data_IF_903964396473
#
_entry.id   IF_903964396473
#
_cell.length_a   1.000
_cell.length_b   1.000
_cell.length_c   1.000
_cell.angle_alpha   90.00
_cell.angle_beta   90.00
_cell.angle_gamma   90.00
#
_symmetry.space_group_name_H-M   'P 1'
#
loop_
_entity.id
_entity.type
_entity.pdbx_description
1 polymer ?
#
# COMPACT_ATOMS: atom_id res chain seq x y z
N UNK A 1 -20.79 -5.49 9.97
CA UNK A 1 -21.06 -5.39 8.17
C UNK A 1 -20.31 -6.89 7.97
N UNK A 2 -20.54 -7.74 8.03
CA UNK A 2 -20.02 -8.64 7.67
C UNK A 2 -19.09 -8.87 6.40
N UNK A 3 -17.87 -9.50 6.42
CA UNK A 3 -16.80 -8.93 5.28
C UNK A 3 -17.31 -10.59 4.56
N UNK A 4 -17.19 -10.33 2.35
CA UNK A 4 -17.94 -11.29 1.64
C UNK A 4 -16.45 -12.26 2.42
N UNK A 5 -17.13 -13.65 2.17
CA UNK A 5 -16.29 -14.58 2.85
C UNK A 5 -15.22 -15.03 1.29
N UNK A 6 -15.61 -14.52 0.08
CA UNK A 6 -14.32 -14.70 -1.14
C UNK A 6 -13.23 -13.83 -1.06
N UNK A 7 -13.59 -12.68 -0.51
CA UNK A 7 -12.78 -11.49 -0.24
C UNK A 7 -12.19 -11.59 1.19
N UNK A 8 -12.27 -12.46 2.47
CA UNK A 8 -11.96 -12.62 3.27
C UNK A 8 -11.04 -13.87 3.09
N UNK A 9 -11.24 -14.88 2.25
CA UNK A 9 -10.18 -15.64 1.64
C UNK A 9 -9.09 -15.14 1.12
N UNK A 10 -9.35 -14.12 -0.13
CA UNK A 10 -8.50 -13.62 -0.81
C UNK A 10 -7.01 -12.72 0.48
N UNK A 11 -8.07 -12.15 1.21
CA UNK A 11 -6.78 -11.06 2.30
C UNK A 11 -5.74 -12.60 3.10
N UNK A 12 -6.80 -13.70 3.67
CA UNK A 12 -6.15 -14.72 4.06
C UNK A 12 -4.66 -15.58 3.02
N UNK A 13 -4.98 -15.47 2.13
CA UNK A 13 -4.15 -16.06 1.56
C UNK A 13 -3.25 -15.00 1.35
N UNK A 14 -3.14 -14.26 0.93
CA UNK A 14 -2.34 -13.09 0.51
C UNK A 14 -0.83 -12.29 1.72
N UNK A 15 -2.04 -12.52 3.11
CA UNK A 15 -1.50 -12.31 4.54
C UNK A 15 -0.53 -13.71 4.42
N UNK A 16 -0.74 -15.19 4.22
CA UNK A 16 -0.28 -15.79 4.14
C UNK A 16 1.00 -15.85 3.37
N UNK A 17 0.53 -16.26 2.30
CA UNK A 17 1.42 -16.06 0.95
C UNK A 17 2.84 -14.89 1.10
N UNK A 18 2.62 -13.48 1.56
CA UNK A 18 3.49 -12.71 2.07
C UNK A 18 4.27 -13.21 3.31
N UNK A 19 3.64 -13.71 4.31
CA UNK A 19 4.68 -14.24 5.26
C UNK A 19 5.53 -15.42 5.17
N UNK A 20 5.02 -15.99 4.14
CA UNK A 20 6.13 -17.20 3.42
C UNK A 20 6.70 -16.83 3.14
N UNK A 21 6.99 -15.72 2.34
CA UNK A 21 7.58 -15.17 1.16
C UNK A 21 8.78 -15.11 1.88
N UNK A 22 8.71 -14.30 3.11
CA UNK A 22 9.82 -13.06 3.80
C UNK A 22 10.23 -13.89 4.91
N UNK A 23 9.97 -15.31 5.40
CA UNK A 23 10.12 -16.32 6.32
C UNK A 23 9.71 -16.07 7.59
N UNK A 24 8.26 -15.05 7.91
CA UNK A 24 7.69 -14.39 8.54
C UNK A 24 6.83 -15.07 9.36
N UNK A 25 6.37 -14.58 10.52
CA UNK A 25 5.33 -15.24 11.16
C UNK A 25 3.70 -14.21 11.18
N UNK A 26 2.62 -14.81 11.18
CA UNK A 26 1.34 -13.70 10.92
C UNK A 26 0.42 -14.22 12.03
N UNK A 27 0.47 -13.17 12.57
CA UNK A 27 -0.78 -13.04 13.85
C UNK A 27 -1.98 -12.03 13.73
N UNK A 28 -3.31 -12.71 13.93
CA UNK A 28 -4.58 -12.10 13.92
C UNK A 28 -4.21 -11.44 15.52
N UNK A 29 -4.83 -10.11 15.28
CA UNK A 29 -4.75 -9.50 16.94
C UNK A 29 -6.18 -8.82 17.11
N UNK A 30 -6.67 -8.95 18.23
CA UNK A 30 -7.54 -7.95 18.97
C UNK A 30 -7.76 -7.72 19.96
N UNK A 31 -7.79 -6.24 20.38
CA UNK A 31 -7.43 -6.13 22.06
C UNK A 31 -9.15 -6.86 22.64
N UNK A 32 -10.21 -6.49 21.92
CA UNK A 32 -11.50 -7.11 22.35
C UNK A 32 -11.54 -8.98 22.59
N UNK A 33 -10.61 -9.55 22.06
CA UNK A 33 -10.34 -11.10 22.22
C UNK A 33 -9.25 -10.86 23.22
N UNK A 34 -9.48 -11.86 24.53
CA UNK A 34 -8.64 -11.85 25.27
C UNK A 34 -7.69 -13.53 24.75
N UNK A 35 -8.19 -14.09 24.39
CA UNK A 35 -7.26 -14.98 23.86
C UNK A 35 -5.94 -14.58 22.54
N UNK A 36 -6.80 -13.62 21.72
CA UNK A 36 -6.09 -13.53 20.55
C UNK A 36 -4.48 -12.07 21.14
N UNK A 37 -4.92 -11.46 22.34
CA UNK A 37 -3.91 -10.59 22.67
C UNK A 37 -3.15 -11.43 23.79
N UNK A 38 -3.97 -12.12 24.53
CA UNK A 38 -2.49 -13.40 25.24
C UNK A 38 -1.51 -13.74 24.26
N UNK A 39 -2.06 -14.51 23.14
CA UNK A 39 -1.31 -15.05 21.99
C UNK A 39 0.00 -13.82 21.81
N UNK A 40 -0.52 -12.72 21.65
CA UNK A 40 0.57 -11.50 21.02
C UNK A 40 1.82 -11.26 22.04
N UNK A 41 0.77 -11.75 23.47
CA UNK A 41 1.93 -11.21 24.71
C UNK A 41 2.62 -12.24 24.76
N UNK A 42 2.27 -13.35 24.86
CA UNK A 42 3.06 -14.40 25.29
C UNK A 42 4.15 -14.80 24.29
N UNK A 43 3.64 -14.49 23.01
CA UNK A 43 4.69 -14.55 21.72
C UNK A 43 6.06 -13.46 21.80
N UNK A 44 5.70 -12.31 21.90
CA UNK A 44 6.90 -11.18 22.38
C UNK A 44 7.51 -11.42 24.11
N UNK A 45 7.00 -12.06 24.40
CA UNK A 45 7.60 -11.96 26.20
C UNK A 45 8.67 -13.77 25.80
N UNK A 46 7.99 -14.53 25.07
CA UNK A 46 8.65 -16.04 24.62
C UNK A 46 10.43 -15.01 24.09
N UNK A 47 10.10 -14.51 22.70
CA UNK A 47 10.91 -14.05 22.04
C UNK A 47 12.09 -13.26 22.94
N UNK A 48 11.26 -12.32 23.50
CA UNK A 48 12.50 -11.46 24.43
C UNK A 48 12.68 -12.09 25.40
N UNK A 49 12.27 -12.91 26.06
CA UNK A 49 12.42 -13.40 27.50
C UNK A 49 12.95 -14.69 27.76
N UNK A 50 12.53 -15.49 26.77
CA UNK A 50 12.71 -16.96 27.19
C UNK A 50 11.32 -17.43 27.55
N UNK A 51 10.44 -16.96 28.08
CA UNK A 51 8.55 -17.41 28.20
C UNK A 51 8.14 -18.51 28.47
N UNK A 52 8.08 -18.85 29.37
CA UNK A 52 7.66 -21.21 28.88
C UNK A 52 6.56 -21.22 28.11
N UNK A 53 5.81 -19.97 27.95
CA UNK A 53 4.50 -20.02 26.93
C UNK A 53 4.37 -20.86 25.79
N UNK A 54 5.14 -21.28 25.28
CA UNK A 54 5.13 -22.13 24.01
C UNK A 54 4.22 -21.57 23.28
N UNK A 55 4.58 -20.49 22.88
CA UNK A 55 3.39 -19.91 21.72
C UNK A 55 3.48 -20.59 20.32
N UNK A 56 4.39 -21.05 20.04
CA UNK A 56 4.50 -21.79 18.78
C UNK A 56 3.88 -22.98 18.22
N UNK A 57 3.46 -23.98 19.16
CA UNK A 57 2.21 -24.88 19.43
C UNK A 57 1.37 -24.58 18.08
N UNK A 58 0.63 -23.73 18.35
CA UNK A 58 -0.84 -24.02 17.69
C UNK A 58 -0.64 -23.22 16.93
N UNK A 59 -1.14 -23.53 15.54
CA UNK A 59 -1.33 -22.84 14.20
C UNK A 59 -2.24 -23.24 13.66
N UNK A 60 -3.41 -22.07 12.88
CA UNK A 60 -3.97 -21.84 12.51
C UNK A 60 -4.11 -20.79 11.10
N UNK A 61 -4.42 -22.08 9.74
CA UNK A 61 -4.02 -21.86 8.55
C UNK A 61 -5.85 -21.21 8.06
N UNK A 62 -7.09 -22.07 8.49
CA UNK A 62 -7.88 -21.96 8.10
C UNK A 62 -8.98 -19.78 8.20
N UNK A 63 -9.24 -19.52 7.21
CA UNK A 63 -9.48 -18.75 6.38
C UNK A 63 -10.90 -18.22 7.70
N UNK A 64 -11.68 -18.81 8.36
CA UNK A 64 -12.59 -18.39 9.28
C UNK A 64 -12.35 -18.25 10.88
N UNK A 65 -11.07 -19.08 10.88
CA UNK A 65 -10.49 -18.61 12.17
C UNK A 65 -9.54 -17.22 12.03
N UNK A 66 -9.53 -16.87 13.07
CA UNK A 66 -8.25 -16.04 13.64
C UNK A 66 -6.82 -16.55 13.14
N UNK A 67 -6.07 -16.01 11.95
CA UNK A 67 -4.87 -16.70 11.39
C UNK A 67 -3.91 -16.92 12.82
N UNK A 68 -2.94 -17.58 12.56
CA UNK A 68 -2.06 -18.25 13.33
C UNK A 68 -1.26 -18.86 12.78
N UNK A 69 -0.15 -18.02 11.85
CA UNK A 69 0.84 -18.87 11.29
C UNK A 69 1.76 -18.50 11.82
N UNK A 70 3.03 -19.96 11.89
CA UNK A 70 4.55 -19.24 12.04
C UNK A 70 5.42 -19.43 11.15
N UNK A 71 6.51 -19.22 11.49
CA UNK A 71 7.41 -19.16 10.34
C UNK A 71 8.05 -21.02 10.14
N UNK A 72 8.29 -20.95 9.16
CA UNK A 72 8.24 -22.49 8.25
C UNK A 72 7.13 -23.49 8.45
N UNK A 73 5.87 -23.05 9.07
CA UNK A 73 4.83 -24.25 8.97
C UNK A 73 4.27 -24.45 8.74
N UNK A 74 3.90 -23.40 7.21
CA UNK A 74 3.32 -22.75 6.16
C UNK A 74 4.18 -23.62 4.84
N UNK A 75 3.28 -23.35 3.46
CA UNK A 75 3.68 -23.88 2.46
C UNK A 75 2.78 -23.21 1.39
N UNK A 76 3.40 -23.18 0.09
CA UNK A 76 2.71 -22.54 -0.60
C UNK A 76 1.47 -23.49 -1.62
N UNK A 77 2.01 -24.96 -1.28
CA UNK A 77 0.64 -26.13 -1.65
C UNK A 77 -0.51 -25.71 -0.45
N UNK A 78 -0.19 -25.48 0.70
CA UNK A 78 -1.25 -25.27 1.71
C UNK A 78 -1.99 -23.86 1.54
N UNK A 79 -1.13 -22.99 0.95
CA UNK A 79 -1.87 -21.50 0.91
C UNK A 79 -2.66 -21.57 -0.75
N UNK A 80 -2.24 -22.48 -1.45
CA UNK A 80 -3.30 -23.02 -2.51
C UNK A 80 -2.38 -22.49 -4.00
N UNK A 81 -0.92 -22.19 -3.81
CA UNK A 81 -0.07 -21.60 -4.98
C UNK A 81 0.94 -22.82 -5.18
N UNK A 82 1.04 -22.80 -6.30
CA UNK A 82 2.07 -23.80 -7.11
C UNK A 82 3.53 -23.37 -7.26
N UNK A 83 4.15 -23.71 -6.40
CA UNK A 83 5.99 -23.26 -6.23
C UNK A 83 5.89 -21.73 -5.48
N UNK A 84 7.13 -21.48 -5.97
CA UNK A 84 7.36 -19.69 -4.84
C UNK A 84 6.65 -18.76 -5.32
N UNK A 85 6.05 -17.88 -5.39
CA UNK A 85 5.63 -16.58 -5.44
C UNK A 85 6.70 -15.50 -5.57
N UNK A 86 6.52 -14.21 -6.16
CA UNK A 86 7.19 -12.79 -6.06
C UNK A 86 5.94 -12.13 -5.50
N UNK A 87 6.18 -11.00 -5.23
CA UNK A 87 5.97 -10.08 -4.35
C UNK A 87 4.45 -9.60 -5.52
N UNK A 88 4.93 -9.68 -7.05
CA UNK A 88 4.42 -9.03 -7.60
C UNK A 88 3.14 -9.64 -7.97
N UNK A 89 3.55 -11.00 -8.30
CA UNK A 89 2.65 -12.07 -8.72
C UNK A 89 1.50 -12.54 -7.37
N UNK A 90 2.08 -12.54 -6.14
CA UNK A 90 1.08 -12.01 -4.82
C UNK A 90 0.32 -11.15 -5.15
N UNK A 91 1.06 -9.84 -5.21
CA UNK A 91 -0.13 -8.54 -5.46
C UNK A 91 -0.92 -8.58 -6.82
N UNK A 92 -0.42 -9.26 -7.84
CA UNK A 92 -1.64 -9.13 -9.00
C UNK A 92 -2.58 -10.12 -8.61
N UNK A 93 -2.53 -11.27 -8.20
CA UNK A 93 -3.45 -12.44 -7.99
C UNK A 93 -4.66 -11.66 -6.52
N UNK A 94 -3.85 -10.76 -5.94
CA UNK A 94 -4.95 -9.94 -4.47
C UNK A 94 -5.25 -9.28 -5.10
N UNK A 95 -5.14 -8.67 -6.09
CA UNK A 95 -5.35 -7.45 -6.96
C UNK A 95 -6.86 -7.77 -7.70
N UNK A 96 -6.68 -8.88 -7.86
CA UNK A 96 -7.64 -9.56 -9.34
C UNK A 96 -9.08 -9.82 -8.57
N UNK A 97 -8.84 -10.43 -7.04
CA UNK A 97 -9.88 -10.38 -5.95
C UNK A 97 -10.29 -9.39 -5.48
N UNK A 98 -9.19 -8.30 -4.92
CA UNK A 98 -9.82 -6.75 -4.74
C UNK A 98 -9.35 -5.76 -5.29
N UNK A 99 -10.80 -5.43 -6.44
CA UNK A 99 -10.07 -4.61 -7.21
C UNK A 99 -9.98 -3.29 -6.63
N UNK A 100 -8.96 -2.53 -7.30
CA UNK A 100 -8.68 -0.81 -6.46
C UNK A 100 -9.79 0.17 -7.03
N UNK A 101 -11.04 -0.36 -6.71
CA UNK A 101 -12.30 0.75 -6.97
C UNK A 101 -11.52 1.51 -5.48
N UNK A 102 -11.42 3.01 -7.11
CA UNK A 102 -11.41 4.10 -5.92
C UNK A 102 -10.21 5.14 -5.66
N UNK A 103 -9.27 4.67 -6.01
CA UNK A 103 -7.52 5.46 -6.31
C UNK A 103 -8.12 6.05 -7.23
N UNK A 104 -8.28 5.69 -8.40
CA UNK A 104 -8.07 6.49 -9.90
C UNK A 104 -9.51 7.80 -9.50
N UNK A 105 -10.52 7.70 -8.46
CA UNK A 105 -11.04 8.17 -8.41
C UNK A 105 -11.37 9.48 -7.46
N UNK A 106 -10.27 9.05 -6.35
CA UNK A 106 -9.83 9.83 -5.21
C UNK A 106 -8.40 10.74 -6.05
N UNK A 107 -7.56 10.29 -6.91
CA UNK A 107 -6.95 11.38 -7.49
C UNK A 107 -7.28 11.88 -8.59
N UNK A 108 -8.66 11.81 -9.20
CA UNK A 108 -9.69 12.59 -9.98
C UNK A 108 -9.36 13.73 -8.95
N UNK A 109 -9.92 13.90 -7.89
CA UNK A 109 -10.85 14.37 -6.85
C UNK A 109 -9.37 15.61 -6.05
N UNK A 110 -8.46 15.12 -5.69
CA UNK A 110 -7.14 16.07 -5.91
C UNK A 110 -6.93 16.52 -6.85
N UNK A 111 -6.93 18.32 -7.17
CA UNK A 111 -6.33 19.05 -7.65
C UNK A 111 -4.80 18.64 -8.32
N UNK A 112 -5.09 18.32 -9.41
CA UNK A 112 -3.27 17.95 -9.79
C UNK A 112 -2.11 19.49 -9.30
N UNK A 113 -2.81 20.53 -9.58
CA UNK A 113 -2.05 21.57 -8.95
C UNK A 113 -2.64 22.38 -7.67
N UNK A 114 -2.03 22.07 -6.51
CA UNK A 114 -2.82 22.67 -5.47
C UNK A 114 -3.14 24.27 -5.42
N UNK A 115 -2.08 25.13 -6.38
CA UNK A 115 -2.04 26.03 -6.70
C UNK A 115 -3.13 26.84 -7.41
N UNK A 116 -4.43 25.79 -7.85
CA UNK A 116 -5.71 25.84 -8.88
C UNK A 116 -6.79 24.84 -7.60
N UNK A 117 -6.75 25.25 -6.23
CA UNK A 117 -6.92 24.86 -5.89
C UNK A 117 -8.28 26.13 -5.13
N UNK A 118 -9.69 25.86 -5.60
CA UNK A 118 -10.47 27.25 -4.88
C UNK A 118 -10.42 27.93 -3.64
N UNK A 119 -10.55 26.84 -2.97
CA UNK A 119 -9.98 26.79 -1.00
C UNK A 119 -8.83 27.77 -1.07
N UNK A 120 -7.66 27.96 -1.93
CA UNK A 120 -6.57 28.76 -1.78
C UNK A 120 -6.33 29.95 -2.37
N UNK A 121 -7.48 30.17 -3.19
CA UNK A 121 -7.87 31.64 -4.07
C UNK A 121 -6.58 32.93 -2.91
N UNK A 122 -6.29 33.56 -3.46
CA UNK A 122 -5.70 35.24 -2.49
C UNK A 122 -5.82 35.79 -4.26
N UNK A 123 -6.70 37.02 -4.02
CA UNK A 123 -6.49 37.72 -5.69
C UNK A 123 -5.85 38.57 -5.87
N UNK A 124 -5.06 39.00 -4.48
CA UNK A 124 -3.43 39.99 -4.82
C UNK A 124 -1.98 38.38 -5.24
N UNK A 125 -2.28 37.94 -4.73
CA UNK A 125 -0.62 36.59 -4.94
C UNK A 125 -1.31 36.19 -6.12
N UNK A 126 -2.26 35.72 -6.63
CA UNK A 126 -3.05 35.13 -8.00
C UNK A 126 -2.48 35.79 -9.14
N UNK A 127 -3.15 37.53 -8.79
CA UNK A 127 -2.77 38.46 -10.49
C UNK A 127 -1.23 38.72 -10.34
N UNK A 128 0.02 39.03 -9.13
CA UNK A 128 0.86 39.22 -9.32
C UNK A 128 1.49 37.93 -9.98
N UNK A 129 1.08 36.09 -9.69
CA UNK A 129 1.44 35.25 -10.30
C UNK A 129 0.90 35.21 -11.62
N UNK A 130 -0.18 35.89 -12.17
CA UNK A 130 -0.46 36.09 -13.54
C UNK A 130 0.13 36.90 -14.23
N UNK A 131 0.54 38.14 -14.00
CA UNK A 131 1.67 39.01 -14.33
C UNK A 131 2.67 38.33 -14.59
N UNK A 132 3.30 37.76 -13.89
CA UNK A 132 4.91 37.02 -13.92
C UNK A 132 4.82 36.08 -14.95
N UNK A 133 3.64 35.55 -15.10
CA UNK A 133 3.48 34.06 -16.01
C UNK A 133 3.81 34.66 -17.65
N UNK A 134 3.06 36.02 -17.28
CA UNK A 134 3.24 36.54 -18.97
C UNK A 134 4.59 37.48 -19.56
N UNK A 135 5.08 37.70 -18.39
CA UNK A 135 6.75 38.30 -18.36
C UNK A 135 7.33 36.80 -18.78
N UNK A 136 7.08 35.84 -18.54
CA UNK A 136 8.38 34.87 -18.68
C UNK A 136 7.85 34.26 -19.99
N UNK A 137 6.11 34.82 -20.32
CA UNK A 137 6.10 33.90 -21.76
C UNK A 137 6.40 34.72 -22.90
N UNK A 138 6.89 36.38 -22.61
CA UNK A 138 7.31 37.09 -23.90
C UNK A 138 8.68 36.74 -23.51
N UNK A 139 9.13 36.57 -22.96
CA UNK A 139 10.85 36.33 -22.45
C UNK A 139 11.47 35.36 -23.04
N UNK A 140 10.40 33.79 -22.89
CA UNK A 140 10.64 32.60 -23.85
C UNK A 140 10.26 32.99 -25.14
N UNK A 141 9.35 33.78 -25.67
CA UNK A 141 9.11 34.17 -27.41
C UNK A 141 10.80 34.51 -27.93
N UNK A 142 10.73 35.54 -27.27
CA UNK A 142 11.90 36.55 -27.60
C UNK A 142 13.18 36.17 -27.60
N UNK A 143 13.90 34.88 -26.46
CA UNK A 143 14.71 34.48 -26.55
C UNK A 143 14.76 32.78 -27.65
N UNK A 144 13.73 32.34 -28.06
CA UNK A 144 13.45 31.53 -29.62
C UNK A 144 13.35 32.06 -30.29
N UNK A 145 13.23 33.29 -30.67
CA UNK A 145 13.61 33.94 -31.48
C UNK A 145 14.48 34.35 -31.93
N UNK A 146 15.35 35.04 -31.01
CA UNK A 146 16.39 35.61 -31.04
C UNK A 146 17.42 34.07 -31.27
N UNK A 147 17.61 32.84 -30.66
CA UNK A 147 18.25 32.03 -31.13
C UNK A 147 17.60 31.21 -32.20
N UNK A 148 16.60 31.52 -33.36
CA UNK A 148 16.20 31.57 -34.32
C UNK A 148 17.36 32.22 -35.31
N UNK A 149 17.54 33.21 -35.01
CA UNK A 149 18.05 34.49 -35.78
C UNK A 149 19.46 34.11 -35.86
N UNK A 150 20.07 33.40 -34.85
CA UNK A 150 21.41 33.11 -34.72
C UNK A 150 22.43 32.05 -35.12
N UNK A 151 20.91 30.94 -35.55
CA UNK A 151 20.79 29.75 -36.22
C UNK A 151 21.43 30.03 -38.05
N UNK A 152 20.33 31.38 -38.21
CA UNK A 152 20.67 31.30 -39.88
C UNK A 152 21.86 32.31 -40.21
N UNK A 153 22.52 32.56 -39.25
CA UNK A 153 23.72 33.57 -39.93
C UNK A 153 24.87 32.68 -39.61
N UNK A 154 24.71 31.66 -39.16
CA UNK A 154 26.12 30.18 -39.64
C UNK A 154 25.98 29.45 -41.10
#
# INVERSE_FOLDING_TARGET
MALDPSLKKAICRCLRSMAHHIGGALLFYSQKIPKLSKVLRDTISHMGFGSPSHPFRSHVTDHNEPLSVWFGTDSWSRIGDTGAQSVERIGATFGVAVPQLQLEKQLQQVPQDPAKDPGFKESLIDEMRAQKNEELATIMRDVLLRGKFESVQN
#
